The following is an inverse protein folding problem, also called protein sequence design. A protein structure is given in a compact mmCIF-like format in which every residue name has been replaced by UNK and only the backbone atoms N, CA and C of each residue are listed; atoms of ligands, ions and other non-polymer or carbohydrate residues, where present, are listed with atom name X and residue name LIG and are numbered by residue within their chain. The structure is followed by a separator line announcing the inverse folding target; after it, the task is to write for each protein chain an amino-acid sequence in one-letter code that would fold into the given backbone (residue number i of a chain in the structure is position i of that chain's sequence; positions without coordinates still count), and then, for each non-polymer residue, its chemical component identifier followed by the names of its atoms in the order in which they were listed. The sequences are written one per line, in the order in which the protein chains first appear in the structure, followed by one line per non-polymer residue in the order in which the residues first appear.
data_IF_521421618763
#
_entry.id   IF_521421618763
#
_cell.length_a   1.000
_cell.length_b   1.000
_cell.length_c   1.000
_cell.angle_alpha   90.00
_cell.angle_beta   90.00
_cell.angle_gamma   90.00
#
_symmetry.space_group_name_H-M   'P 1'
#
loop_
_entity.id
_entity.type
_entity.pdbx_description
1 polymer ?
#
# COMPACT_ATOMS: atom_id res chain seq x y z
N UNK A 1 -17.41 -32.52 -7.26
CA UNK A 1 -18.18 -31.91 -8.95
C UNK A 1 -17.16 -30.80 -9.22
N UNK A 2 -16.77 -30.41 -11.03
CA UNK A 2 -16.46 -29.34 -10.79
C UNK A 2 -16.92 -28.13 -10.44
N UNK A 3 -15.50 -27.07 -9.87
CA UNK A 3 -16.03 -25.79 -9.39
C UNK A 3 -15.26 -24.83 -11.07
N UNK A 4 -16.30 -23.97 -10.73
CA UNK A 4 -15.99 -22.78 -12.08
C UNK A 4 -16.14 -21.84 -11.38
N UNK A 5 -15.03 -20.93 -11.41
CA UNK A 5 -14.88 -19.06 -11.47
C UNK A 5 -15.81 -18.68 -12.43
N UNK A 6 -17.52 -17.74 -12.23
CA UNK A 6 -17.88 -16.76 -13.01
C UNK A 6 -18.55 -15.92 -12.41
N UNK A 7 -17.77 -14.89 -12.68
CA UNK A 7 -18.38 -13.65 -12.33
C UNK A 7 -19.97 -13.59 -12.44
N UNK A 8 -20.61 -12.69 -11.16
CA UNK A 8 -22.08 -12.21 -11.53
C UNK A 8 -22.72 -11.66 -12.44
N UNK A 9 -21.79 -10.50 -12.50
CA UNK A 9 -22.19 -9.37 -13.74
C UNK A 9 -22.25 -10.39 -15.40
N UNK A 10 -21.47 -11.33 -15.97
CA UNK A 10 -21.15 -11.91 -16.71
C UNK A 10 -21.85 -13.48 -16.86
N UNK A 11 -22.52 -13.58 -15.57
CA UNK A 11 -23.00 -15.19 -15.60
C UNK A 11 -24.27 -15.14 -16.01
N UNK A 12 -25.07 -14.10 -16.73
CA UNK A 12 -26.10 -14.70 -17.87
C UNK A 12 -26.05 -15.03 -19.00
N UNK A 13 -24.92 -14.23 -19.73
CA UNK A 13 -23.85 -14.45 -20.95
C UNK A 13 -23.69 -15.54 -21.05
N UNK A 14 -22.83 -15.97 -20.34
CA UNK A 14 -21.46 -16.94 -19.88
C UNK A 14 -21.96 -18.28 -19.43
N UNK A 15 -22.82 -18.20 -18.86
CA UNK A 15 -22.95 -19.94 -17.67
C UNK A 15 -23.31 -20.77 -19.03
N UNK A 16 -24.28 -20.44 -19.88
CA UNK A 16 -24.40 -21.67 -20.73
C UNK A 16 -23.39 -22.26 -21.86
N UNK A 17 -22.34 -21.53 -21.75
CA UNK A 17 -21.16 -22.07 -22.34
C UNK A 17 -20.27 -22.57 -21.65
N UNK A 18 -20.50 -22.80 -20.65
CA UNK A 18 -19.72 -23.79 -19.56
C UNK A 18 -20.71 -24.79 -18.45
N UNK A 19 -21.76 -24.87 -18.28
CA UNK A 19 -22.03 -25.82 -17.73
C UNK A 19 -23.64 -26.05 -18.56
N UNK A 20 -23.65 -27.06 -17.92
CA UNK A 20 -25.16 -27.72 -18.45
C UNK A 20 -26.56 -27.90 -17.98
N UNK A 21 -27.11 -26.82 -18.54
CA UNK A 21 -28.37 -26.47 -18.30
C UNK A 21 -29.42 -27.38 -17.62
N UNK A 22 -29.20 -28.44 -18.05
CA UNK A 22 -29.70 -30.17 -17.46
C UNK A 22 -29.46 -30.16 -15.98
N UNK A 23 -28.20 -30.09 -15.87
CA UNK A 23 -27.24 -30.82 -14.52
C UNK A 23 -27.91 -29.50 -13.65
N UNK A 24 -27.86 -30.04 -12.04
CA UNK A 24 -27.90 -29.09 -11.19
C UNK A 24 -26.70 -28.45 -10.51
N UNK A 25 -26.94 -27.06 -10.57
CA UNK A 25 -25.65 -25.46 -10.46
C UNK A 25 -26.00 -25.77 -9.27
N UNK A 26 -25.10 -25.56 -8.10
CA UNK A 26 -25.16 -25.01 -6.92
C UNK A 26 -23.89 -23.64 -6.80
N UNK A 27 -25.13 -22.68 -7.16
CA UNK A 27 -23.88 -21.56 -6.82
C UNK A 27 -23.51 -21.00 -5.53
N UNK A 28 -22.00 -20.41 -5.40
CA UNK A 28 -21.17 -20.31 -3.60
C UNK A 28 -21.19 -18.83 -4.02
N UNK A 29 -21.16 -18.21 -2.93
CA UNK A 29 -20.33 -16.91 -2.84
C UNK A 29 -20.40 -16.81 -1.34
N UNK A 30 -19.38 -15.83 -0.84
CA UNK A 30 -18.56 -16.01 0.76
C UNK A 30 -20.09 -16.02 1.93
N UNK A 31 -21.32 -15.43 1.44
CA UNK A 31 -22.18 -15.61 2.66
C UNK A 31 -23.75 -15.71 2.15
N UNK A 32 -23.64 -16.40 1.27
CA UNK A 32 -24.86 -16.42 0.46
C UNK A 32 -25.47 -15.72 -0.51
N UNK A 33 -25.37 -14.18 -0.13
CA UNK A 33 -26.56 -13.00 -0.87
C UNK A 33 -25.97 -12.85 -2.08
N UNK A 34 -25.00 -13.06 -2.84
CA UNK A 34 -24.68 -13.11 -4.40
C UNK A 34 -24.78 -14.30 -5.38
N UNK A 35 -25.15 -15.34 -4.52
CA UNK A 35 -25.60 -17.00 -4.87
C UNK A 35 -26.56 -16.97 -4.79
N UNK A 36 -27.49 -16.13 -4.17
CA UNK A 36 -29.08 -16.11 -4.51
C UNK A 36 -29.65 -15.50 -5.39
N UNK A 37 -28.70 -14.22 -5.61
CA UNK A 37 -28.85 -13.71 -7.38
C UNK A 37 -28.84 -13.87 -7.83
N UNK A 38 -27.97 -15.12 -8.12
CA UNK A 38 -27.11 -15.72 -9.47
C UNK A 38 -28.02 -16.80 -9.82
N UNK A 39 -28.88 -17.36 -8.84
CA UNK A 39 -30.10 -18.27 -8.68
C UNK A 39 -31.21 -18.03 -10.04
N UNK A 40 -31.13 -16.88 -9.87
CA UNK A 40 -32.66 -16.17 -10.38
C UNK A 40 -32.04 -15.38 -12.10
N UNK A 41 -30.63 -15.24 -12.29
CA UNK A 41 -30.24 -15.39 -13.60
C UNK A 41 -29.96 -15.97 -14.12
N UNK A 42 -29.63 -17.33 -13.35
CA UNK A 42 -29.22 -18.53 -13.89
C UNK A 42 -30.76 -19.58 -14.28
N UNK A 43 -31.58 -19.42 -13.86
CA UNK A 43 -32.95 -19.65 -14.73
C UNK A 43 -33.40 -18.89 -15.50
N UNK A 44 -33.04 -17.44 -15.16
CA UNK A 44 -33.53 -16.38 -16.96
C UNK A 44 -32.54 -17.41 -18.06
N UNK A 45 -30.85 -17.07 -18.10
CA UNK A 45 -30.93 -18.12 -18.71
C UNK A 45 -30.86 -19.81 -19.04
N UNK A 46 -31.58 -20.30 -18.08
CA UNK A 46 -32.62 -21.31 -18.82
C UNK A 46 -32.17 -22.60 -18.12
N UNK A 47 -31.17 -22.45 -17.45
CA UNK A 47 -30.70 -23.85 -16.20
C UNK A 47 -32.34 -24.25 -15.27
N UNK A 48 -32.08 -25.31 -15.17
CA UNK A 48 -33.76 -26.31 -14.58
C UNK A 48 -33.55 -26.15 -13.06
N UNK A 49 -32.74 -26.58 -12.62
CA UNK A 49 -32.17 -26.59 -11.40
C UNK A 49 -30.70 -25.83 -10.82
N UNK A 50 -30.70 -24.46 -10.62
CA UNK A 50 -29.68 -23.96 -10.05
C UNK A 50 -30.10 -23.38 -8.41
N UNK A 51 -29.32 -23.46 -7.61
CA UNK A 51 -29.42 -23.73 -5.74
C UNK A 51 -28.53 -22.79 -5.56
N UNK A 52 -28.73 -21.95 -4.43
CA UNK A 52 -27.62 -21.31 -3.56
C UNK A 52 -27.38 -22.72 -2.78
N UNK A 53 -25.98 -22.69 -2.30
CA UNK A 53 -25.41 -22.94 -1.31
C UNK A 53 -25.90 -21.98 0.14
N UNK A 54 -26.39 -22.45 0.93
CA UNK A 54 -27.00 -21.78 2.60
C UNK A 54 -25.83 -21.62 3.38
N UNK A 55 -25.92 -20.14 3.50
CA UNK A 55 -24.67 -19.39 4.46
C UNK A 55 -23.42 -19.63 3.08
N UNK A 56 -22.95 -19.81 2.49
CA UNK A 56 -22.08 -19.33 1.51
C UNK A 56 -20.89 -20.50 1.69
N UNK A 57 -19.49 -19.54 1.28
CA UNK A 57 -18.20 -20.61 2.00
C UNK A 57 -17.98 -20.54 3.05
N UNK A 58 -18.65 -19.47 3.90
CA UNK A 58 -18.69 -19.21 5.33
C UNK A 58 -18.89 -20.44 6.36
N UNK A 59 -20.34 -20.63 6.33
CA UNK A 59 -20.79 -21.69 6.84
C UNK A 59 -20.01 -22.94 6.33
N UNK A 60 -19.50 -23.45 5.02
CA UNK A 60 -18.68 -24.28 4.74
C UNK A 60 -17.26 -24.54 5.65
N UNK A 61 -16.63 -23.22 5.61
CA UNK A 61 -15.67 -23.40 6.27
C UNK A 61 -15.61 -23.82 8.20
N UNK A 62 -17.13 -22.78 8.43
CA UNK A 62 -17.47 -23.11 9.76
C UNK A 62 -17.81 -24.96 10.11
N UNK A 63 -18.16 -25.30 9.24
CA UNK A 63 -18.51 -26.77 9.75
C UNK A 63 -17.15 -28.05 9.32
N UNK A 64 -16.24 -27.23 9.01
CA UNK A 64 -15.06 -28.22 8.62
C UNK A 64 -14.70 -28.76 7.97
N UNK A 65 -15.70 -28.16 6.70
CA UNK A 65 -15.80 -28.96 5.53
C UNK A 65 -13.87 -28.59 4.71
N UNK A 66 -13.78 -29.60 4.07
CA UNK A 66 -12.05 -29.29 3.11
C UNK A 66 -12.81 -28.03 2.15
N UNK A 67 -11.33 -27.46 2.06
CA UNK A 67 -11.23 -26.31 1.26
C UNK A 67 -10.13 -26.59 -0.08
N UNK A 68 -10.10 -26.39 -1.20
CA UNK A 68 -9.07 -26.47 -1.43
C UNK A 68 -8.76 -25.11 -2.29
N UNK A 69 -7.61 -24.49 -2.16
CA UNK A 69 -6.85 -23.15 -2.42
C UNK A 69 -6.72 -23.55 -4.38
N UNK A 70 -7.05 -22.64 -4.81
CA UNK A 70 -6.60 -22.88 -6.33
C UNK A 70 -5.27 -21.90 -6.47
N UNK A 71 -4.39 -22.73 -5.47
CA UNK A 71 -2.25 -23.06 -5.97
C UNK A 71 -2.20 -24.15 -4.89
N UNK A 72 -2.27 -25.12 -6.19
CA UNK A 72 -1.08 -26.35 -6.00
C UNK A 72 -0.66 -26.56 -7.01
N UNK A 73 -0.11 -25.54 -7.56
CA UNK A 73 0.85 -25.64 -8.88
C UNK A 73 2.30 -25.25 -8.44
N UNK A 74 2.69 -25.62 -6.93
CA UNK A 74 3.43 -25.52 -6.43
C UNK A 74 4.41 -26.61 -6.92
N UNK A 75 4.55 -27.02 -8.13
CA UNK A 75 5.66 -27.39 -8.94
C UNK A 75 7.30 -26.70 -9.53
N UNK A 76 8.14 -26.10 -8.01
CA UNK A 76 8.74 -25.70 -8.33
C UNK A 76 8.61 -24.78 -7.05
N UNK A 77 9.55 -25.09 -5.56
CA UNK A 77 10.36 -24.51 -4.73
C UNK A 77 11.10 -23.96 -5.68
N UNK A 78 10.91 -22.27 -6.33
CA UNK A 78 12.45 -21.78 -6.67
C UNK A 78 12.92 -21.25 -5.67
N UNK A 79 14.05 -21.07 -5.81
CA UNK A 79 15.36 -20.50 -4.90
C UNK A 79 14.52 -18.99 -5.04
N UNK A 80 14.22 -17.93 -4.15
CA UNK A 80 13.87 -17.10 -4.26
C UNK A 80 14.66 -16.27 -4.94
N UNK A 81 16.07 -16.09 -5.56
CA UNK A 81 17.02 -15.88 -6.40
C UNK A 81 16.53 -15.72 -7.33
N UNK A 82 15.95 -16.99 -7.96
CA UNK A 82 16.02 -17.63 -9.00
C UNK A 82 14.57 -17.09 -9.33
N UNK A 83 13.58 -17.45 -9.04
CA UNK A 83 12.76 -16.50 -9.18
C UNK A 83 12.44 -14.74 -9.29
N UNK A 84 13.42 -14.39 -8.91
CA UNK A 84 13.83 -13.08 -8.98
C UNK A 84 14.72 -13.01 -9.92
N UNK A 85 15.39 -13.59 -10.78
CA UNK A 85 16.45 -13.67 -12.06
C UNK A 85 15.01 -13.60 -13.17
N UNK A 86 13.94 -14.80 -12.91
CA UNK A 86 13.07 -14.63 -14.30
C UNK A 86 12.26 -13.73 -14.17
N UNK A 87 11.98 -13.30 -13.06
CA UNK A 87 10.66 -12.25 -12.93
C UNK A 87 11.37 -10.93 -13.75
N UNK A 88 12.63 -10.41 -13.34
CA UNK A 88 13.75 -10.04 -14.43
C UNK A 88 13.52 -9.82 -15.79
N UNK A 89 13.93 -11.09 -15.93
CA UNK A 89 13.77 -11.47 -17.47
C UNK A 89 13.07 -11.07 -18.34
N UNK A 90 11.62 -11.02 -17.73
CA UNK A 90 10.24 -10.53 -18.13
C UNK A 90 9.70 -9.47 -17.67
N UNK A 91 10.93 -7.95 -16.97
CA UNK A 91 11.00 -6.89 -17.17
C UNK A 91 9.83 -6.75 -16.13
N UNK A 92 9.45 -7.50 -14.93
CA UNK A 92 8.60 -7.47 -13.40
C UNK A 92 8.88 -6.81 -12.46
N UNK A 93 8.40 -5.90 -11.67
CA UNK A 93 8.99 -5.41 -10.71
C UNK A 93 9.64 -6.23 -9.96
N UNK A 94 10.00 -6.49 -9.04
CA UNK A 94 10.37 -7.31 -7.07
C UNK A 94 9.91 -6.31 -6.44
N UNK A 95 9.13 -7.54 -5.43
CA UNK A 95 8.35 -7.21 -4.21
C UNK A 95 9.43 -6.70 -2.98
N UNK A 96 9.67 -5.67 -2.54
CA UNK A 96 10.08 -5.72 -1.02
C UNK A 96 9.00 -5.81 0.29
N UNK A 97 9.20 -6.84 1.02
CA UNK A 97 8.41 -6.29 2.60
C UNK A 97 9.09 -5.54 3.47
N UNK A 98 8.21 -4.87 4.51
CA UNK A 98 8.77 -3.93 5.64
C UNK A 98 10.26 -4.61 6.21
N UNK A 99 10.01 -5.64 6.71
CA UNK A 99 11.44 -6.34 7.37
C UNK A 99 12.60 -6.24 6.63
N UNK A 100 12.43 -6.37 4.92
CA UNK A 100 13.55 -6.33 4.21
C UNK A 100 14.12 -5.40 4.04
N UNK A 101 13.24 -4.27 3.93
CA UNK A 101 13.74 -3.23 3.66
C UNK A 101 14.01 -2.41 5.00
N UNK A 102 13.65 -2.28 6.22
CA UNK A 102 14.54 -2.19 7.04
C UNK A 102 15.78 -2.57 7.36
N UNK A 103 15.48 -3.66 7.17
CA UNK A 103 17.26 -4.28 6.55
C UNK A 103 18.22 -3.62 6.39
N UNK A 104 17.60 -3.49 5.06
CA UNK A 104 18.30 -3.04 3.47
C UNK A 104 19.03 -1.33 4.15
N UNK A 105 18.06 -0.63 4.71
CA UNK A 105 18.20 0.51 5.53
C UNK A 105 19.58 0.77 6.37
N UNK A 106 19.50 0.00 7.08
CA UNK A 106 20.72 -0.56 7.83
C UNK A 106 21.95 -1.03 7.84
N UNK A 107 21.93 -2.20 7.02
CA UNK A 107 23.12 -2.53 6.50
C UNK A 107 23.64 -2.20 5.26
N UNK A 108 22.93 -1.78 4.46
CA UNK A 108 23.72 -1.45 2.87
C UNK A 108 22.91 0.13 2.60
N UNK A 109 23.42 1.01 2.99
CA UNK A 109 22.89 2.65 3.23
C UNK A 109 23.33 2.55 1.86
N UNK A 110 22.71 4.02 0.95
CA UNK A 110 23.65 4.18 0.07
C UNK A 110 23.59 3.24 -1.50
N UNK A 111 23.06 1.50 -1.19
CA UNK A 111 22.89 1.17 -2.05
C UNK A 111 21.86 0.52 -2.94
N UNK A 112 20.91 1.71 -2.54
CA UNK A 112 19.39 1.89 -3.05
C UNK A 112 18.75 3.11 -2.89
N UNK A 113 17.45 3.29 -3.44
CA UNK A 113 17.28 4.61 -3.38
C UNK A 113 15.46 4.13 -2.94
N UNK A 114 15.18 5.09 -2.42
CA UNK A 114 13.37 5.09 -2.20
C UNK A 114 12.77 6.46 -2.16
N UNK A 115 11.59 6.26 -3.13
CA UNK A 115 10.79 7.64 -3.83
C UNK A 115 9.51 7.30 -2.64
N UNK A 116 8.83 8.49 -2.25
CA UNK A 116 7.56 7.81 -1.66
C UNK A 116 6.40 8.88 -2.69
N UNK A 117 5.82 8.37 -3.27
CA UNK A 117 4.52 8.94 -4.46
C UNK A 117 3.63 9.38 -3.96
N UNK A 118 3.18 9.70 -2.93
CA UNK A 118 2.12 9.99 -1.68
C UNK A 118 1.96 11.75 -1.91
N UNK A 119 0.87 12.28 -2.18
CA UNK A 119 0.73 13.73 -2.25
C UNK A 119 1.50 14.51 -1.23
N UNK A 120 2.02 15.57 -1.40
CA UNK A 120 2.64 16.16 -0.32
C UNK A 120 2.21 16.24 0.70
N UNK A 121 0.62 16.46 1.29
CA UNK A 121 0.07 16.05 2.25
C UNK A 121 0.53 14.96 3.27
N UNK A 122 0.35 14.09 2.72
CA UNK A 122 0.42 12.35 3.14
C UNK A 122 1.76 12.46 3.35
N UNK A 123 2.89 12.94 2.68
CA UNK A 123 4.32 12.81 3.20
C UNK A 123 4.92 13.26 4.15
N UNK A 124 3.93 14.30 5.01
CA UNK A 124 4.35 14.28 6.26
C UNK A 124 4.21 13.37 7.54
N UNK A 125 3.57 12.58 7.42
CA UNK A 125 3.61 11.44 8.22
C UNK A 125 4.90 10.57 8.03
N UNK A 126 4.99 9.58 8.81
CA UNK A 126 6.09 8.48 9.20
C UNK A 126 6.73 8.01 7.50
N UNK A 127 7.69 8.04 7.14
CA UNK A 127 8.02 7.25 6.14
C UNK A 127 9.28 6.77 6.66
N UNK A 128 9.72 5.46 5.82
CA UNK A 128 11.15 5.11 5.75
C UNK A 128 11.92 6.18 5.50
N UNK A 129 13.30 5.70 6.38
CA UNK A 129 14.51 6.53 6.06
C UNK A 129 14.94 6.69 5.05
N UNK A 130 15.32 8.17 4.49
CA UNK A 130 15.76 8.52 3.35
C UNK A 130 14.96 8.53 2.13
N UNK A 131 13.66 8.22 2.42
CA UNK A 131 12.79 8.50 1.24
C UNK A 131 12.88 10.09 0.50
N UNK A 132 12.90 10.30 -0.99
CA UNK A 132 12.66 11.09 -1.14
C UNK A 132 10.85 11.87 -1.54
N UNK A 133 10.34 12.77 -1.26
CA UNK A 133 8.91 12.93 -1.98
C UNK A 133 8.97 13.14 -3.20
N UNK A 134 8.11 12.31 -4.24
CA UNK A 134 8.13 12.39 -5.72
C UNK A 134 6.61 12.67 -5.97
N UNK A 135 6.55 13.54 -6.74
CA UNK A 135 4.96 13.26 -7.38
C UNK A 135 5.06 12.05 -8.61
N UNK A 136 3.50 10.99 -8.32
CA UNK A 136 3.50 9.97 -9.53
C UNK A 136 3.64 10.11 -10.64
N UNK A 137 3.42 11.27 -11.31
CA UNK A 137 3.84 12.09 -12.82
C UNK A 137 4.79 12.37 -12.82
N UNK A 138 5.98 12.98 -12.27
CA UNK A 138 6.66 13.49 -12.11
C UNK A 138 7.55 11.90 -12.15
N UNK A 139 7.37 10.92 -11.18
CA UNK A 139 8.08 9.67 -11.20
C UNK A 139 8.05 8.47 -12.46
N UNK A 140 6.41 8.80 -13.09
CA UNK A 140 6.74 8.15 -14.42
C UNK A 140 6.96 8.82 -15.60
N UNK A 141 7.16 10.27 -15.57
CA UNK A 141 7.65 11.26 -16.63
C UNK A 141 9.16 11.36 -17.23
N UNK A 142 9.74 11.80 -15.95
CA UNK A 142 10.97 12.17 -15.65
C UNK A 142 11.99 10.95 -15.76
N UNK A 143 12.74 11.22 -16.65
CA UNK A 143 13.76 9.97 -17.13
C UNK A 143 15.11 9.87 -16.03
N UNK A 144 15.36 10.83 -15.27
CA UNK A 144 15.87 10.48 -14.22
C UNK A 144 16.14 9.98 -13.25
N UNK A 145 14.92 9.27 -13.24
CA UNK A 145 14.27 7.84 -11.90
C UNK A 145 14.53 7.07 -12.70
N UNK A 146 14.49 6.75 -14.12
CA UNK A 146 14.36 5.74 -15.04
C UNK A 146 16.64 5.09 -14.86
N UNK A 147 17.36 6.04 -15.15
CA UNK A 147 18.23 6.01 -14.67
C UNK A 147 19.30 5.53 -13.59
N UNK A 148 19.90 4.62 -13.54
CA UNK A 148 20.70 4.57 -12.11
C UNK A 148 21.00 3.23 -11.62
N UNK A 149 22.53 2.80 -11.48
CA UNK A 149 22.94 1.22 -10.87
C UNK A 149 22.78 0.91 -10.01
N UNK A 150 21.70 1.51 -9.14
CA UNK A 150 21.11 1.13 -7.96
C UNK A 150 19.71 1.15 -7.41
N UNK A 151 18.58 -0.13 -7.09
CA UNK A 151 17.31 -0.27 -6.84
C UNK A 151 16.64 0.62 -6.65
N UNK A 152 15.33 1.24 -7.46
CA UNK A 152 14.77 2.23 -6.61
C UNK A 152 13.64 1.47 -6.26
N UNK A 153 13.40 1.87 -4.68
CA UNK A 153 11.99 1.50 -4.10
C UNK A 153 11.16 2.26 -3.94
N UNK A 154 9.95 2.00 -4.47
CA UNK A 154 8.91 3.27 -4.51
C UNK A 154 8.07 2.47 -3.27
N UNK A 155 7.63 3.87 -2.69
CA UNK A 155 6.73 3.30 -1.39
C UNK A 155 5.68 4.08 -1.72
N UNK A 156 4.29 4.14 -1.64
CA UNK A 156 2.97 4.40 -0.92
C UNK A 156 1.87 4.29 0.19
N UNK A 157 0.73 4.64 -0.13
CA UNK A 157 0.02 3.94 1.46
C UNK A 157 -0.16 2.92 2.11
N UNK A 158 -0.35 2.08 0.89
CA UNK A 158 -0.66 0.37 0.91
C UNK A 158 0.01 -0.28 0.05
N UNK A 159 0.85 0.10 -0.62
CA UNK A 159 1.58 -0.89 -1.65
C UNK A 159 0.37 -0.85 -3.09
N UNK A 160 -0.06 -0.11 -3.38
CA UNK A 160 -1.27 -0.64 -4.61
C UNK A 160 -0.37 0.76 -5.40
N UNK A 161 -0.43 1.66 -5.29
CA UNK A 161 0.09 2.40 -6.35
C UNK A 161 1.41 2.37 -6.85
N UNK A 162 2.34 1.85 -5.29
CA UNK A 162 3.67 1.47 -5.44
C UNK A 162 4.09 0.49 -6.39
N UNK A 163 3.31 -0.74 -6.63
CA UNK A 163 3.40 -1.99 -7.55
C UNK A 163 3.19 -1.41 -8.88
N UNK A 164 1.78 -0.55 -9.08
CA UNK A 164 1.56 -0.45 -10.58
C UNK A 164 2.68 0.65 -10.90
N UNK A 165 3.25 1.54 -10.56
CA UNK A 165 4.30 2.34 -10.93
C UNK A 165 5.73 1.49 -11.26
N UNK A 166 6.00 0.85 -10.19
CA UNK A 166 7.12 -0.31 -10.49
C UNK A 166 7.03 -0.85 -11.53
N UNK A 167 5.81 -1.96 -12.00
CA UNK A 167 5.32 -2.18 -13.51
C UNK A 167 5.35 -1.71 -14.48
N UNK A 168 5.24 -0.31 -14.42
CA UNK A 168 5.20 0.83 -15.45
C UNK A 168 6.36 0.87 -15.96
N UNK A 169 7.47 1.59 -14.42
CA UNK A 169 9.02 1.68 -14.81
C UNK A 169 9.89 0.52 -15.24
N UNK A 170 9.21 -0.65 -14.74
CA UNK A 170 10.57 -1.90 -15.31
C UNK A 170 10.06 -2.38 -16.83
N UNK A 171 9.10 -1.72 -17.63
CA UNK A 171 8.74 -1.92 -18.69
C UNK A 171 9.85 -0.89 -19.44
N UNK A 172 9.96 0.09 -18.96
CA UNK A 172 10.84 1.12 -19.27
C UNK A 172 12.79 1.37 -19.10
N UNK A 173 13.07 0.37 -18.46
CA UNK A 173 14.57 1.11 -17.79
C UNK A 173 14.53 -0.73 -17.18
N UNK A 174 16.20 -1.23 -17.49
CA UNK A 174 16.78 -2.33 -16.84
C UNK A 174 17.15 -2.39 -15.58
N UNK A 175 17.20 -0.64 -14.80
CA UNK A 175 17.25 -0.66 -13.44
C UNK A 175 16.58 -1.17 -12.59
N UNK A 176 17.08 -1.52 -11.43
CA UNK A 176 15.98 -3.00 -10.93
C UNK A 176 14.87 -2.17 -9.80
N UNK A 177 13.57 -1.89 -10.50
CA UNK A 177 12.66 -1.64 -9.28
C UNK A 177 12.18 -2.65 -8.56
N UNK A 178 11.82 -1.79 -7.12
CA UNK A 178 11.26 -2.58 -6.30
C UNK A 178 9.72 -2.03 -5.82
N UNK A 179 8.88 -2.51 -5.30
CA UNK A 179 7.25 -1.70 -4.74
C UNK A 179 7.56 -2.47 -3.23
N UNK A 180 7.68 -1.40 -2.21
CA UNK A 180 6.89 -1.77 -1.34
C UNK A 180 5.56 -2.14 -0.77
N UNK A 181 5.81 -3.57 -0.25
CA UNK A 181 4.42 -4.44 -0.34
C UNK A 181 3.69 -4.20 1.02
N UNK A 182 2.43 -3.62 1.16
CA UNK A 182 1.68 -3.36 2.11
C UNK A 182 1.74 -1.70 2.50
N UNK A 183 3.28 -0.92 1.63
CA UNK A 183 3.02 0.40 1.78
C UNK A 183 3.82 0.78 3.10
N UNK A 184 3.69 2.23 3.50
CA UNK A 184 3.91 2.74 4.59
C UNK A 184 3.09 2.43 5.78
N UNK A 185 2.06 1.93 5.55
CA UNK A 185 0.91 1.26 6.36
C UNK A 185 1.62 0.00 7.15
N UNK A 186 1.94 -0.53 5.99
CA UNK A 186 2.61 -1.89 6.85
C UNK A 186 3.98 -1.83 6.98
N UNK A 187 4.96 -0.96 6.61
CA UNK A 187 6.20 -0.45 6.74
C UNK A 187 6.11 -0.26 8.57
N UNK A 188 5.09 1.10 9.21
CA UNK A 188 4.92 1.51 9.88
C UNK A 188 4.35 0.39 10.93
N UNK A 189 3.54 -0.20 10.83
CA UNK A 189 3.46 -1.81 11.63
C UNK A 189 4.19 -2.79 12.21
N UNK A 190 5.27 -2.75 10.87
CA UNK A 190 5.78 -3.85 11.53
C UNK A 190 7.32 -3.48 12.05
N UNK A 191 7.64 -2.30 11.82
CA UNK A 191 8.51 -1.33 12.24
C UNK A 191 8.40 -0.77 13.68
N UNK A 192 7.21 -0.53 14.50
CA UNK A 192 6.41 0.37 15.05
C UNK A 192 6.12 -0.72 16.05
N UNK A 193 5.62 -2.01 16.12
CA UNK A 193 4.81 -2.96 16.72
C UNK A 193 6.64 -3.82 17.37
N UNK A 194 7.12 -4.12 16.60
CA UNK A 194 8.59 -4.45 16.43
C UNK A 194 9.09 -3.91 17.45
N UNK A 195 9.47 -2.62 17.49
CA UNK A 195 10.08 -1.73 18.56
C UNK A 195 9.50 -1.54 19.23
N UNK A 196 8.08 -2.18 19.28
CA UNK A 196 7.74 -1.34 21.28
C UNK A 196 7.81 -3.07 21.74
N UNK A 197 7.17 -3.95 20.84
CA UNK A 197 7.82 -5.60 21.52
C UNK A 197 8.89 -5.78 22.22
N UNK A 198 9.89 -5.34 21.50
CA UNK A 198 11.43 -5.94 21.92
C UNK A 198 11.90 -4.64 22.99
N UNK A 199 11.19 -3.52 23.28
CA UNK A 199 11.22 -2.64 24.22
C UNK A 199 10.96 -3.03 25.76
N UNK A 200 9.64 -3.90 25.44
CA UNK A 200 8.70 -4.44 26.30
C UNK A 200 9.25 -5.73 26.76
N UNK A 201 10.11 -6.29 26.14
CA UNK A 201 11.17 -7.76 26.10
C UNK A 201 12.14 -7.58 26.61
N UNK A 202 12.81 -6.74 26.50
CA UNK A 202 14.30 -6.31 27.45
C UNK A 202 14.25 -6.14 29.03
N UNK A 203 14.81 -6.81 29.45
CA UNK A 203 15.02 -6.19 31.18
C UNK A 203 15.27 -5.26 31.05
N UNK A 204 14.82 -4.08 31.99
CA UNK A 204 15.11 -2.87 32.11
C UNK A 204 16.74 -2.89 32.83
N UNK A 205 17.95 -2.66 31.93
CA UNK A 205 19.51 -2.33 32.29
C UNK A 205 19.27 -0.79 32.66
N UNK A 206 18.65 -0.75 33.67
CA UNK A 206 19.01 0.93 34.45
C UNK A 206 20.64 1.49 34.18
N UNK A 207 19.97 2.72 33.42
CA UNK A 207 21.77 3.29 33.07
C UNK A 207 21.71 3.45 34.44
N UNK A 208 23.04 2.98 34.51
CA UNK A 208 23.60 3.45 35.98
C UNK A 208 24.13 5.06 35.81
N UNK A 209 23.55 6.28 36.57
CA UNK A 209 23.50 7.36 36.12
C UNK A 209 25.26 7.29 37.11
N UNK A 210 25.86 8.23 35.95
CA UNK A 210 27.57 8.57 36.29
C UNK A 210 27.46 10.10 35.69
N UNK A 211 27.27 10.91 36.70
CA UNK A 211 27.46 12.41 36.61
C UNK A 211 28.36 12.68 35.71
N UNK A 212 27.77 13.62 34.52
CA UNK A 212 28.66 15.00 34.19
C UNK A 212 27.87 15.95 33.88
N UNK A 213 28.01 16.74 34.69
CA UNK A 213 26.95 17.91 35.01
C UNK A 213 27.76 18.90 33.61
N UNK A 214 26.67 19.62 32.86
CA UNK A 214 26.78 20.92 32.05
C UNK A 214 26.09 21.86 32.74
N UNK A 215 25.56 22.93 32.35
CA UNK A 215 25.25 24.15 33.46
C UNK A 215 23.87 24.33 32.49
N UNK A 216 22.51 24.75 33.62
CA UNK A 216 21.72 25.39 32.98
C UNK A 216 21.84 27.08 32.44
N UNK A 217 21.27 27.10 31.13
CA UNK A 217 20.80 28.52 30.78
C UNK A 217 19.33 28.92 31.37
N UNK A 218 18.92 29.81 32.13
CA UNK A 218 17.88 29.99 32.95
C UNK A 218 16.91 30.82 31.95
N UNK A 219 15.86 29.92 31.35
CA UNK A 219 14.99 31.16 30.60
C UNK A 219 13.38 30.94 31.12
N UNK A 220 13.25 31.94 31.79
CA UNK A 220 12.11 32.51 32.31
C UNK A 220 10.82 32.47 31.64
N UNK A 221 9.52 32.11 32.04
CA UNK A 221 8.56 31.64 31.08
C UNK A 221 8.17 33.10 31.07
N UNK A 222 7.72 33.35 29.41
CA UNK A 222 6.73 34.62 29.06
C UNK A 222 5.23 34.04 28.94
N UNK A 223 4.38 34.92 29.47
CA UNK A 223 2.67 34.97 29.72
C UNK A 223 2.72 35.37 28.21
N UNK A 224 1.47 35.19 27.63
CA UNK A 224 0.62 35.49 26.58
C UNK A 224 0.16 36.97 26.53
N UNK A 225 0.07 37.82 25.73
CA UNK A 225 -0.54 38.94 25.79
C UNK A 225 -1.57 39.41 25.66
N UNK A 226 -3.34 40.31 26.13
CA UNK A 226 -4.14 40.57 25.23
C UNK A 226 -4.48 40.66 23.80
N UNK A 227 -5.56 41.37 22.91
CA UNK A 227 -5.84 42.01 21.55
C UNK A 227 -5.77 43.64 22.11
N UNK A 228 -5.24 44.22 21.16
CA UNK A 228 -5.24 45.97 21.66
C UNK A 228 -6.49 46.57 20.52
N UNK A 229 -7.30 47.73 20.96
CA UNK A 229 -8.78 48.14 20.00
C UNK A 229 -7.60 49.32 19.26
N UNK A 230 -9.05 49.66 18.32
CA UNK A 230 -8.56 50.34 17.35
C UNK A 230 -8.88 51.83 17.65
N UNK A 231 -8.53 52.48 16.92
CA UNK A 231 -8.71 54.35 16.44
C UNK A 231 -8.10 54.85 15.58
N UNK A 232 -8.70 56.08 15.03
CA UNK A 232 -9.15 56.74 14.06
C UNK A 232 -8.71 57.51 12.74
N UNK A 233 -9.52 57.84 12.03
CA UNK A 233 -9.15 58.52 10.61
C UNK A 233 -8.91 60.21 10.74
N UNK A 234 -8.02 60.37 9.90
CA UNK A 234 -8.01 62.00 9.44
C UNK A 234 -6.82 62.38 8.47
N UNK A 235 -6.05 62.83 7.42
CA UNK A 235 -6.94 63.75 6.22
C UNK A 235 -6.21 63.73 5.32
N UNK A 236 -6.44 63.81 3.97
CA UNK A 236 -6.16 64.22 2.70
C UNK A 236 -5.40 65.44 2.59
N UNK A 237 -4.38 65.74 1.88
CA UNK A 237 -3.85 67.14 1.58
C UNK A 237 -3.95 67.56 0.35
N UNK A 238 -4.33 68.90 0.16
CA UNK A 238 -4.78 69.07 -1.82
C UNK A 238 -3.25 69.24 -2.15
N UNK A 239 -3.48 69.60 -3.80
CA UNK A 239 -2.47 70.09 -4.69
C UNK A 239 -3.35 71.16 -5.19
N UNK A 240 -2.93 72.70 -5.07
CA UNK A 240 -2.38 73.52 -6.10
C UNK A 240 -1.15 74.23 -5.87
N UNK A 241 -0.79 74.86 -6.82
CA UNK A 241 -0.85 75.06 -8.20
C UNK A 241 -0.37 76.47 -8.67
N UNK A 242 1.18 76.50 -9.49
CA UNK A 242 1.75 77.74 -9.78
C UNK A 242 3.05 77.41 -10.21
N UNK A 243 3.82 77.68 -11.87
CA UNK A 243 3.24 78.13 -12.89
C UNK A 243 4.97 79.04 -13.23
N UNK A 244 5.13 79.15 -14.71
CA UNK A 244 6.16 79.44 -15.44
C UNK A 244 5.64 79.40 -16.28
#
# INVERSE_FOLDING_TARGET
GEVLNIPLDVLEAKAAQRLNRNEPVVAVCNSAFRSSLAVGLLKRAGFKRPVSMLGGAEAWVEAGFPVVRIADASTGVVDATTAAKELRNYGLPERVIPAQLQQMIKDLPGTFEIVDIRPADQVRDYNPTGAIAVGISDLLSNKGWLVGEVPLVIVDRDGTLSMIAAGILSQKTRRPIKALMGGVEAYWRDVETGFIRDRMLLPDETPKSGANVMPARDLKPQQSAPPTPAAPASAKPARKGAGC
#
